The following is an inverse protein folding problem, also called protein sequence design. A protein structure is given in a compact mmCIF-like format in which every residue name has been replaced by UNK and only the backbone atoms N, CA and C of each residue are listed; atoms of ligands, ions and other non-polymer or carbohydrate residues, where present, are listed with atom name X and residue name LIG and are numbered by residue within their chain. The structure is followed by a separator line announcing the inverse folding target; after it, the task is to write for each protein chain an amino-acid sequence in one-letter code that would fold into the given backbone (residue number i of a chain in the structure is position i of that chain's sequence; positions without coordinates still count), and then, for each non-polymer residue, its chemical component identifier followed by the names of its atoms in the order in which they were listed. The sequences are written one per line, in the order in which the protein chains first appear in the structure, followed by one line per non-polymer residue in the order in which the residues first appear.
data_IF_702118227769
#
_entry.id   IF_702118227769
#
_cell.length_a   1.000
_cell.length_b   1.000
_cell.length_c   1.000
_cell.angle_alpha   90.00
_cell.angle_beta   90.00
_cell.angle_gamma   90.00
#
_symmetry.space_group_name_H-M   'P 1'
#
loop_
_entity.id
_entity.type
_entity.pdbx_description
1 polymer ?
#
# COMPACT_ATOMS: atom_id res chain seq x y z
N UNK A 1 20.68 12.12 7.41
CA UNK A 1 19.73 12.20 7.73
C UNK A 1 19.75 11.69 9.28
N UNK A 2 18.93 12.38 10.71
CA UNK A 2 19.06 11.61 11.72
C UNK A 2 17.93 10.44 11.50
N UNK A 3 17.57 9.84 12.53
CA UNK A 3 17.02 7.91 12.67
C UNK A 3 15.42 8.95 12.40
N UNK A 4 15.12 9.93 13.51
CA UNK A 4 14.04 10.52 13.90
C UNK A 4 13.55 11.40 12.82
N UNK A 5 13.94 12.23 11.72
CA UNK A 5 13.37 12.59 10.37
C UNK A 5 13.13 11.58 9.34
N UNK A 6 14.38 10.74 9.67
CA UNK A 6 13.76 9.41 8.36
C UNK A 6 12.23 8.92 9.17
N UNK A 7 11.98 8.30 10.29
CA UNK A 7 10.88 8.14 10.79
C UNK A 7 9.62 8.92 10.64
N UNK A 8 9.77 9.91 10.80
CA UNK A 8 8.63 10.83 9.87
C UNK A 8 8.23 11.07 8.89
N UNK A 9 9.28 10.65 8.07
CA UNK A 9 9.33 10.72 6.44
C UNK A 9 8.62 9.53 5.84
N UNK A 10 9.37 8.44 7.04
CA UNK A 10 8.42 6.99 6.97
C UNK A 10 6.74 6.93 7.26
N UNK A 11 6.39 8.05 8.34
CA UNK A 11 5.20 8.06 8.56
C UNK A 11 4.31 8.85 7.53
N UNK A 12 4.80 10.00 7.13
CA UNK A 12 4.15 10.60 5.99
C UNK A 12 4.24 9.48 4.36
N UNK A 13 4.90 8.49 4.21
CA UNK A 13 4.83 7.84 3.15
C UNK A 13 3.73 7.06 3.54
N UNK A 14 3.55 6.36 4.80
CA UNK A 14 2.17 6.02 5.41
C UNK A 14 1.09 6.24 5.51
N UNK A 15 0.96 7.70 5.11
CA UNK A 15 -0.30 8.73 5.45
C UNK A 15 -0.77 8.64 3.86
N UNK A 16 0.42 8.81 3.17
CA UNK A 16 0.33 8.84 1.67
C UNK A 16 0.11 7.49 1.02
N UNK A 17 0.65 6.56 1.54
CA UNK A 17 0.04 5.63 0.66
C UNK A 17 -1.04 5.45 1.30
N UNK A 18 -1.99 5.62 2.12
CA UNK A 18 -3.61 5.51 2.47
C UNK A 18 -3.73 6.79 1.50
N UNK A 19 -3.99 7.79 1.56
CA UNK A 19 -4.50 8.61 0.53
C UNK A 19 -4.69 8.32 -0.83
N UNK A 20 -3.35 7.58 -1.33
CA UNK A 20 -3.25 6.49 -2.85
C UNK A 20 -4.30 5.85 -3.35
N UNK A 21 -4.69 4.60 -1.84
CA UNK A 21 -5.79 3.81 -2.17
C UNK A 21 -7.21 4.16 -2.00
N UNK A 22 -7.12 5.46 -1.15
CA UNK A 22 -8.64 6.65 -1.25
C UNK A 22 -8.67 7.04 -2.37
N UNK A 23 -8.21 7.48 -2.91
CA UNK A 23 -8.15 8.19 -4.42
C UNK A 23 -8.16 7.40 -5.11
N UNK A 24 -7.39 6.02 -5.52
CA UNK A 24 -7.66 5.31 -6.35
C UNK A 24 -8.72 4.62 -6.42
N UNK A 25 -9.13 4.05 -5.55
CA UNK A 25 -10.22 3.74 -5.22
C UNK A 25 -12.00 4.06 -5.73
N UNK A 26 -11.68 5.29 -5.92
CA UNK A 26 -12.69 6.29 -6.55
C UNK A 26 -13.33 5.74 -8.19
N UNK A 27 -11.70 5.88 -8.84
CA UNK A 27 -11.60 5.26 -9.87
C UNK A 27 -12.19 3.97 -10.25
N UNK A 28 -12.27 2.88 -9.82
CA UNK A 28 -13.18 2.01 -9.48
C UNK A 28 -14.49 1.85 -9.22
N UNK A 29 -15.14 2.57 -8.29
CA UNK A 29 -16.40 3.13 -7.80
C UNK A 29 -17.42 4.46 -8.60
N UNK A 30 -16.69 5.20 -9.54
CA UNK A 30 -17.61 6.07 -10.02
C UNK A 30 -17.27 6.10 -11.35
N UNK A 31 -17.71 6.32 -12.79
CA UNK A 31 -16.86 6.88 -14.17
C UNK A 31 -16.36 5.99 -14.64
N UNK A 32 -16.47 4.98 -14.40
CA UNK A 32 -16.03 3.32 -15.05
C UNK A 32 -16.55 3.09 -16.27
N UNK A 33 -15.81 2.58 -17.60
CA UNK A 33 -16.05 2.27 -18.83
C UNK A 33 -16.08 0.86 -18.29
N UNK A 34 -16.76 0.22 -19.10
CA UNK A 34 -17.57 -1.63 -18.72
C UNK A 34 -16.67 -2.06 -17.72
N UNK A 35 -15.74 -2.57 -17.79
CA UNK A 35 -14.84 -3.41 -16.52
C UNK A 35 -13.12 -2.58 -16.26
N UNK A 36 -12.77 -1.50 -17.37
CA UNK A 36 -12.24 -1.08 -16.65
C UNK A 36 -12.05 0.51 -15.94
N UNK A 37 -10.73 0.65 -15.13
CA UNK A 37 -11.02 1.86 -14.25
C UNK A 37 -11.74 3.15 -14.60
N UNK A 38 -12.10 4.16 -14.59
CA UNK A 38 -12.09 5.36 -14.91
C UNK A 38 -10.99 6.07 -15.18
N UNK A 39 -10.29 6.67 -16.53
CA UNK A 39 -9.65 7.12 -17.21
C UNK A 39 -8.73 8.55 -17.05
N UNK A 40 -10.00 8.83 -16.55
CA UNK A 40 -9.72 10.30 -15.62
C UNK A 40 -8.52 10.79 -14.45
N UNK A 41 -7.35 11.48 -14.73
CA UNK A 41 -5.99 11.65 -14.32
C UNK A 41 -5.65 10.36 -13.91
N UNK A 42 -5.94 8.82 -14.62
CA UNK A 42 -5.05 7.55 -14.42
C UNK A 42 -3.78 7.80 -14.22
N UNK A 43 -2.60 8.46 -15.09
CA UNK A 43 -1.19 8.88 -15.35
C UNK A 43 -0.93 9.17 -13.49
N UNK A 44 -1.80 10.53 -13.46
CA UNK A 44 -1.57 11.06 -11.83
C UNK A 44 -1.50 10.26 -11.10
N UNK A 45 -2.81 9.86 -11.02
CA UNK A 45 -2.85 8.56 -10.02
C UNK A 45 -2.21 7.48 -9.76
N UNK A 46 -2.11 7.07 -10.47
CA UNK A 46 -1.38 5.60 -11.18
C UNK A 46 0.61 6.00 -10.87
N UNK A 47 1.24 7.34 -10.96
CA UNK A 47 2.28 7.72 -10.56
C UNK A 47 2.60 8.31 -8.96
N UNK A 48 1.55 8.95 -8.54
CA UNK A 48 1.00 9.15 -7.10
C UNK A 48 1.33 8.17 -6.09
N UNK A 49 0.61 7.23 -6.49
CA UNK A 49 0.69 5.43 -5.69
C UNK A 49 1.77 4.86 -5.91
N UNK A 50 2.63 4.70 -7.05
CA UNK A 50 3.65 4.35 -7.08
C UNK A 50 5.13 4.84 -6.35
N UNK A 51 4.66 6.26 -6.38
CA UNK A 51 5.65 7.39 -5.83
C UNK A 51 5.12 6.99 -3.83
N UNK A 52 4.11 6.84 -3.59
CA UNK A 52 3.97 6.48 -2.49
C UNK A 52 4.38 5.42 -1.81
N UNK A 53 4.44 4.42 -2.30
CA UNK A 53 4.71 2.78 -2.14
C UNK A 53 6.61 2.82 -2.18
N UNK A 54 7.04 3.31 -3.38
CA UNK A 54 8.48 3.41 -3.44
C UNK A 54 9.23 4.53 -1.77
N UNK A 55 8.71 5.63 -1.77
CA UNK A 55 9.00 6.31 -0.64
C UNK A 55 8.83 5.51 0.42
N UNK A 56 7.77 4.82 0.85
CA UNK A 56 7.60 4.00 1.96
C UNK A 56 8.60 2.17 1.89
N UNK A 57 8.85 2.20 1.06
CA UNK A 57 10.17 0.97 0.76
C UNK A 57 11.17 1.30 1.16
N UNK A 58 11.72 2.80 0.29
CA UNK A 58 13.00 3.07 0.72
C UNK A 58 12.86 3.78 1.99
N UNK A 59 12.18 4.00 2.67
CA UNK A 59 12.26 4.52 3.94
C UNK A 59 12.69 3.44 5.12
N UNK A 60 11.68 2.46 4.53
CA UNK A 60 11.09 1.40 5.30
C UNK A 60 12.61 0.35 5.51
N UNK A 61 13.17 0.02 4.40
CA UNK A 61 14.82 -0.27 4.17
C UNK A 61 15.41 0.15 4.88
N UNK A 62 16.00 1.86 4.38
CA UNK A 62 16.75 2.61 5.40
C UNK A 62 16.80 2.67 6.97
N UNK A 63 15.69 2.08 7.11
CA UNK A 63 15.53 2.06 9.15
C UNK A 63 15.88 1.22 8.89
N UNK A 64 15.45 -0.14 8.87
CA UNK A 64 15.68 -1.42 8.75
C UNK A 64 17.54 -1.16 8.81
N UNK A 65 18.43 -1.28 8.22
CA UNK A 65 19.81 -0.82 8.07
C UNK A 65 20.19 -0.30 9.21
N UNK A 66 19.52 1.08 9.54
CA UNK A 66 20.14 1.32 10.40
C UNK A 66 19.40 0.57 12.24
N UNK A 67 18.87 0.03 12.27
CA UNK A 67 18.36 -0.88 13.08
C UNK A 67 19.44 -2.34 13.52
N UNK A 68 20.43 -2.12 12.09
CA UNK A 68 21.12 -3.90 11.74
C UNK A 68 20.21 -5.05 11.51
N UNK A 69 19.08 -4.38 11.24
CA UNK A 69 17.87 -6.00 10.77
C UNK A 69 17.54 -6.83 11.80
N UNK A 70 17.96 -6.25 12.90
CA UNK A 70 17.17 -6.57 14.10
C UNK A 70 15.71 -6.23 14.60
N UNK A 71 14.80 -7.57 14.03
CA UNK A 71 13.33 -7.32 13.45
C UNK A 71 12.58 -8.29 14.41
N UNK A 72 11.47 -8.10 15.15
CA UNK A 72 10.81 -9.15 16.30
C UNK A 72 9.61 -9.48 14.99
N UNK A 73 9.32 -10.62 15.41
CA UNK A 73 8.74 -11.72 14.69
C UNK A 73 7.59 -10.54 13.86
N UNK A 74 6.69 -9.98 14.57
CA UNK A 74 5.28 -9.15 13.40
C UNK A 74 6.07 -8.68 12.96
N UNK A 75 7.45 -8.19 12.73
CA UNK A 75 7.60 -7.60 11.11
C UNK A 75 7.35 -8.28 10.10
N UNK A 76 7.91 -9.32 9.97
CA UNK A 76 8.14 -10.29 8.98
C UNK A 76 6.66 -10.66 8.79
N UNK A 77 5.10 -10.72 9.80
CA UNK A 77 3.84 -10.13 9.05
C UNK A 77 3.63 -9.44 8.61
N UNK A 78 3.82 -8.23 8.92
CA UNK A 78 3.96 -6.86 8.09
C UNK A 78 4.50 -6.99 6.73
N UNK A 79 5.64 -7.51 6.74
CA UNK A 79 6.28 -7.53 5.21
C UNK A 79 5.05 -8.80 4.24
N UNK A 80 4.78 -10.04 4.60
CA UNK A 80 3.93 -10.36 4.05
C UNK A 80 2.91 -9.44 3.99
N UNK A 81 1.91 -8.68 4.80
CA UNK A 81 0.64 -8.54 4.42
C UNK A 81 0.84 -6.90 3.31
N UNK A 82 2.08 -6.74 3.50
CA UNK A 82 2.98 -5.68 2.43
C UNK A 82 2.88 -6.36 1.05
N UNK A 83 3.29 -7.31 0.95
CA UNK A 83 2.98 -7.81 -0.40
C UNK A 83 1.98 -8.40 -0.95
N UNK A 84 1.17 -8.56 0.21
CA UNK A 84 -0.36 -8.89 -0.10
C UNK A 84 -1.09 -7.67 -0.66
N UNK A 85 -0.87 -6.63 0.14
CA UNK A 85 -1.20 -5.12 -0.67
C UNK A 85 -0.61 -4.88 -2.31
N UNK A 86 0.40 -4.80 -2.22
CA UNK A 86 1.42 -4.30 -3.60
C UNK A 86 0.52 -5.67 -4.59
N UNK A 87 0.47 -7.07 -4.30
CA UNK A 87 -0.08 -8.02 -5.20
C UNK A 87 -1.80 -7.71 -5.48
N UNK A 88 -2.32 -7.55 -4.33
CA UNK A 88 -3.93 -6.70 -4.93
C UNK A 88 -3.74 -5.75 -5.18
N UNK A 89 -3.20 -4.72 -4.62
CA UNK A 89 -3.40 -3.08 -6.11
C UNK A 89 -2.76 -3.91 -7.39
N UNK A 90 -2.04 -4.69 -7.43
CA UNK A 90 -1.63 -4.95 -8.88
C UNK A 90 -2.78 -5.32 -9.81
N UNK A 91 -3.74 -6.21 -9.08
CA UNK A 91 -4.57 -6.92 -9.89
C UNK A 91 -5.53 -5.82 -9.93
N UNK A 92 -5.96 -5.23 -9.11
CA UNK A 92 -6.88 -4.23 -9.29
C UNK A 92 -7.41 -3.29 -10.20
N UNK A 93 -5.95 -2.80 -10.74
CA UNK A 93 -5.61 -1.97 -11.71
C UNK A 93 -5.06 -2.77 -13.13
N UNK A 94 -4.89 -4.17 -13.12
CA UNK A 94 -4.28 -4.26 -14.30
C UNK A 94 -5.33 -4.06 -15.50
N UNK A 95 -4.24 -3.72 -16.52
CA UNK A 95 -4.57 -3.33 -17.67
C UNK A 95 -5.02 -4.41 -18.57
N UNK A 96 -6.38 -5.34 -17.98
CA UNK A 96 -6.88 -6.74 -18.92
C UNK A 96 -8.61 -6.12 -18.58
N UNK A 97 -8.86 -5.86 -20.02
CA UNK A 97 -10.20 -5.91 -19.73
C UNK A 97 -11.35 -7.13 -19.12
N UNK A 98 -10.85 -8.39 -19.60
CA UNK A 98 -11.24 -9.41 -19.30
C UNK A 98 -11.66 -10.02 -17.60
N UNK A 99 -11.22 -8.81 -16.91
CA UNK A 99 -11.09 -8.81 -15.55
C UNK A 99 -12.51 -8.10 -15.03
N UNK A 100 -13.55 -8.80 -15.03
CA UNK A 100 -14.86 -7.84 -13.99
C UNK A 100 -14.47 -7.06 -13.04
N UNK A 101 -15.72 -5.98 -13.36
CA UNK A 101 -15.45 -4.89 -12.26
C UNK A 101 -15.61 -5.42 -11.15
N UNK A 102 -16.44 -6.04 -10.63
CA UNK A 102 -16.22 -7.07 -9.21
C UNK A 102 -15.00 -7.56 -8.68
N UNK A 103 -14.21 -8.10 -9.56
CA UNK A 103 -13.05 -8.64 -8.83
C UNK A 103 -12.01 -7.57 -8.80
N UNK A 104 -12.00 -7.03 -9.54
CA UNK A 104 -11.00 -5.49 -9.67
C UNK A 104 -11.57 -4.90 -7.86
N UNK A 105 -12.89 -4.32 -7.36
CA UNK A 105 -13.22 -4.61 -6.47
C UNK A 105 -12.63 -5.21 -5.38
N UNK A 106 -13.34 -6.13 -5.73
CA UNK A 106 -12.31 -7.56 -4.72
C UNK A 106 -10.81 -7.04 -4.41
N UNK A 107 -10.17 -6.90 -5.36
CA UNK A 107 -8.72 -6.89 -5.24
C UNK A 107 -8.22 -5.45 -4.49
N UNK A 108 -8.98 -4.13 -4.67
CA UNK A 108 -8.68 -3.36 -3.76
C UNK A 108 -9.75 -3.66 -2.51
N UNK A 109 -10.72 -4.17 -1.83
CA UNK A 109 -10.71 -4.54 -0.69
C UNK A 109 -9.91 -5.46 -0.02
N UNK A 110 -9.22 -6.24 -0.70
CA UNK A 110 -8.15 -7.13 -0.45
C UNK A 110 -6.99 -6.45 0.23
N UNK A 111 -6.81 -5.28 -0.16
CA UNK A 111 -5.61 -4.19 -0.39
C UNK A 111 -6.13 -3.72 0.69
N UNK A 112 -7.57 -2.59 1.15
CA UNK A 112 -7.49 -1.98 2.18
C UNK A 112 -7.65 -2.88 3.30
N UNK A 113 -7.67 -4.59 3.54
CA UNK A 113 -7.83 -5.03 4.74
C UNK A 113 -6.45 -5.40 4.91
N UNK A 114 -5.55 -5.31 4.10
CA UNK A 114 -4.03 -5.85 4.30
C UNK A 114 -3.22 -4.32 4.95
N UNK A 115 -3.96 -3.22 4.59
CA UNK A 115 -3.12 -2.18 4.65
C UNK A 115 -3.43 -2.35 6.41
N UNK A 116 -4.83 -1.95 6.57
CA UNK A 116 -5.31 -1.64 8.06
C UNK A 116 -5.01 -2.76 9.04
N UNK A 117 -4.82 -4.30 8.21
CA UNK A 117 -3.96 -4.96 8.79
C UNK A 117 -2.24 -4.68 9.46
N UNK A 118 -1.46 -3.80 8.45
CA UNK A 118 -0.17 -3.55 8.87
C UNK A 118 -0.56 -2.38 9.52
N UNK A 119 -1.41 -1.46 9.55
CA UNK A 119 -1.53 -0.87 10.95
C UNK A 119 -1.93 -1.22 12.10
N UNK A 120 -2.57 -2.15 12.52
CA UNK A 120 -3.24 -3.00 13.37
C UNK A 120 -1.89 -3.52 13.83
N UNK A 121 -1.15 -3.97 13.31
CA UNK A 121 0.18 -4.68 13.77
C UNK A 121 1.13 -3.83 14.39
N UNK A 122 1.26 -2.54 13.51
CA UNK A 122 2.35 -1.81 14.08
C UNK A 122 1.66 -1.28 15.34
N UNK A 123 0.63 -1.10 15.94
CA UNK A 123 -0.27 -0.44 16.70
C UNK A 123 0.11 -1.35 18.44
N UNK A 124 -0.22 -2.79 17.81
CA UNK A 124 -0.20 -3.63 18.60
C UNK A 124 1.28 -3.94 19.05
N UNK A 125 1.83 -4.25 17.85
CA UNK A 125 3.76 -5.12 18.31
C UNK A 125 3.46 -6.14 19.17
N UNK A 126 2.73 -7.42 18.70
CA UNK A 126 2.47 -8.54 19.45
C UNK A 126 4.05 -8.64 19.52
N UNK A 127 4.58 -9.31 21.09
CA UNK A 127 5.41 -9.71 21.38
C UNK A 127 5.16 -11.54 22.04
N UNK A 128 5.14 -12.57 21.61
CA UNK A 128 5.47 -14.02 21.37
C UNK A 128 6.24 -14.25 22.75
N UNK A 129 7.51 -13.48 23.38
CA UNK A 129 8.58 -14.06 24.33
C UNK A 129 9.55 -14.59 22.96
#
# INVERSE_FOLDING_TARGET
MDAQMLLMLHWLAVVLAGVAIVIRARSLFSGTEGNLPNPSARTFFVAFQHSAMTLLILTGVALLVMKGFDVQSWFYAKIILFLVLLSSLSKAYKKQDQIVLAQRRAGLFLAVVAFIAILGLVMIQPNFG
#
